data_IF_111962034805
#
_entry.id   IF_111962034805
#
_cell.length_a   1.000
_cell.length_b   1.000
_cell.length_c   1.000
_cell.angle_alpha   90.00
_cell.angle_beta   90.00
_cell.angle_gamma   90.00
#
_symmetry.space_group_name_H-M   'P 1'
#
loop_
_entity.id
_entity.type
_entity.pdbx_description
1 polymer ?
#
# COMPACT_ATOMS: atom_id res chain seq x y z
N UNK A 1 -2.81 -30.90 -36.29
CA UNK A 1 -2.91 -29.35 -35.16
C UNK A 1 -4.07 -29.62 -34.79
N UNK A 2 -5.19 -29.30 -33.78
CA UNK A 2 -6.69 -29.32 -33.87
C UNK A 2 -7.10 -28.16 -34.31
N UNK A 3 -8.38 -27.64 -34.86
CA UNK A 3 -8.71 -26.21 -34.97
C UNK A 3 -9.38 -25.47 -34.06
N UNK A 4 -9.62 -26.38 -32.97
CA UNK A 4 -9.71 -25.83 -31.85
C UNK A 4 -8.63 -25.13 -30.68
N UNK A 5 -7.45 -25.93 -31.26
CA UNK A 5 -6.37 -25.20 -30.61
C UNK A 5 -5.94 -23.79 -31.37
N UNK A 6 -6.24 -24.01 -32.71
CA UNK A 6 -5.61 -22.57 -33.74
C UNK A 6 -7.32 -21.86 -33.16
N UNK A 7 -8.22 -21.93 -32.93
CA UNK A 7 -8.94 -20.91 -32.76
C UNK A 7 -8.51 -20.22 -31.02
N UNK A 8 -8.68 -21.24 -30.06
CA UNK A 8 -8.16 -20.64 -28.92
C UNK A 8 -6.91 -19.63 -28.88
N UNK A 9 -5.63 -19.73 -29.69
CA UNK A 9 -4.82 -19.24 -29.86
C UNK A 9 -4.74 -17.96 -30.51
N UNK A 10 -5.93 -17.76 -31.61
CA UNK A 10 -6.37 -16.61 -31.76
C UNK A 10 -7.33 -15.88 -30.99
N UNK A 11 -8.21 -16.58 -30.44
CA UNK A 11 -9.07 -15.51 -28.91
C UNK A 11 -8.12 -15.51 -28.20
N UNK A 12 -7.07 -15.93 -27.77
CA UNK A 12 -5.99 -15.34 -26.73
C UNK A 12 -5.33 -14.27 -27.57
N UNK A 13 -4.96 -14.35 -28.64
CA UNK A 13 -4.07 -12.85 -29.11
C UNK A 13 -5.18 -11.61 -29.60
N UNK A 14 -6.24 -11.94 -29.40
CA UNK A 14 -6.89 -11.13 -29.93
C UNK A 14 -7.76 -10.61 -28.93
N UNK A 15 -7.89 -11.06 -27.58
CA UNK A 15 -7.92 -10.33 -26.21
C UNK A 15 -6.72 -9.85 -25.75
N UNK A 16 -5.55 -10.46 -26.29
CA UNK A 16 -4.45 -9.54 -25.36
C UNK A 16 -4.44 -8.23 -26.43
N UNK A 17 -4.49 -8.17 -28.10
CA UNK A 17 -4.66 -7.23 -28.92
C UNK A 17 -5.83 -6.01 -27.92
N UNK A 18 -7.26 -6.26 -27.94
CA UNK A 18 -7.99 -5.54 -27.25
C UNK A 18 -7.44 -5.05 -25.85
N UNK A 19 -6.50 -5.80 -25.12
CA UNK A 19 -6.71 -5.25 -24.00
C UNK A 19 -5.14 -4.41 -23.99
N UNK A 20 -4.29 -4.41 -25.08
CA UNK A 20 -3.30 -2.95 -24.92
C UNK A 20 -4.08 -2.26 -25.59
N UNK A 21 -4.87 -1.86 -26.83
CA UNK A 21 -5.84 -0.95 -27.44
C UNK A 21 -6.52 -0.65 -25.83
N UNK A 22 -7.01 -1.36 -24.83
CA UNK A 22 -7.66 -0.53 -23.74
C UNK A 22 -6.84 0.14 -22.80
N UNK A 23 -5.64 -0.38 -23.23
CA UNK A 23 -4.57 0.07 -21.80
C UNK A 23 -4.14 1.45 -22.59
N UNK A 24 -3.95 1.39 -23.82
CA UNK A 24 -3.32 3.08 -24.51
C UNK A 24 -4.20 3.85 -24.27
N UNK A 25 -6.05 3.69 -24.57
CA UNK A 25 -7.56 4.77 -24.57
C UNK A 25 -6.52 5.23 -23.32
N UNK A 26 -6.86 4.34 -22.25
CA UNK A 26 -6.92 4.63 -20.83
C UNK A 26 -5.57 5.71 -20.75
N UNK A 27 -4.31 5.45 -21.08
CA UNK A 27 -3.16 5.98 -20.93
C UNK A 27 -3.64 7.50 -21.89
N UNK A 28 -3.69 7.52 -22.53
CA UNK A 28 -3.95 8.54 -23.97
C UNK A 28 -4.72 9.57 -23.22
N UNK A 29 -6.27 8.83 -22.86
CA UNK A 29 -7.21 9.51 -22.14
C UNK A 29 -6.84 10.43 -20.33
N UNK A 30 -6.00 9.98 -19.71
CA UNK A 30 -5.27 10.13 -18.62
C UNK A 30 -3.91 11.38 -19.09
N UNK A 31 -2.92 10.88 -19.71
CA UNK A 31 -2.81 12.35 -20.45
C UNK A 31 -2.96 13.62 -20.96
N UNK A 32 -4.47 13.26 -22.00
CA UNK A 32 -5.21 14.44 -21.75
C UNK A 32 -5.73 15.50 -20.82
N UNK A 33 -5.86 14.27 -19.33
CA UNK A 33 -6.56 14.56 -18.58
C UNK A 33 -5.43 15.62 -17.68
N UNK A 34 -4.12 14.89 -17.76
CA UNK A 34 -2.80 15.71 -17.03
C UNK A 34 -2.30 17.36 -18.47
N UNK A 35 -2.76 17.12 -19.49
CA UNK A 35 -2.54 18.11 -20.65
C UNK A 35 -3.42 18.49 -21.11
N UNK A 36 -4.78 19.24 -20.77
CA UNK A 36 -5.78 19.39 -22.16
C UNK A 36 -5.43 20.68 -23.06
N UNK A 37 -4.99 19.59 -24.22
CA UNK A 37 -5.11 20.53 -25.95
C UNK A 37 -6.28 21.36 -25.31
N UNK A 38 -6.57 22.56 -25.79
CA UNK A 38 -7.84 23.67 -25.98
C UNK A 38 -7.56 23.93 -27.45
N UNK A 39 -8.51 23.74 -28.15
CA UNK A 39 -8.80 23.78 -29.64
C UNK A 39 -10.11 24.95 -30.00
N UNK A 40 -10.08 25.70 -30.30
CA UNK A 40 -11.33 26.80 -30.55
C UNK A 40 -12.27 25.66 -31.31
N UNK A 41 -13.13 25.97 -31.14
CA UNK A 41 -14.61 25.14 -31.54
C UNK A 41 -14.43 25.21 -32.96
N UNK A 42 -13.87 26.05 -33.78
CA UNK A 42 -13.79 26.23 -35.33
C UNK A 42 -12.74 25.51 -36.14
N UNK A 43 -12.28 24.93 -35.25
CA UNK A 43 -11.13 23.56 -35.21
C UNK A 43 -11.57 21.97 -34.93
N UNK A 44 -12.80 22.12 -34.23
CA UNK A 44 -13.04 20.50 -34.63
C UNK A 44 -13.45 19.58 -35.73
N UNK A 45 -13.65 20.03 -36.55
CA UNK A 45 -13.59 19.77 -37.61
C UNK A 45 -12.25 19.51 -38.50
N UNK A 46 -11.30 19.86 -38.01
CA UNK A 46 -10.44 18.87 -37.96
C UNK A 46 -9.91 17.71 -37.52
N UNK A 47 -10.67 17.48 -36.58
CA UNK A 47 -10.66 16.06 -35.92
C UNK A 47 -11.68 14.91 -35.64
N UNK A 48 -12.53 15.73 -35.76
CA UNK A 48 -13.90 15.18 -36.00
C UNK A 48 -15.09 15.40 -37.04
N UNK A 49 -15.13 14.88 -38.24
CA UNK A 49 -16.32 14.69 -39.08
C UNK A 49 -17.25 15.63 -38.80
N UNK A 50 -17.86 16.26 -40.44
CA UNK A 50 -18.65 17.44 -39.96
C UNK A 50 -20.54 16.32 -39.56
N UNK A 51 -20.22 15.34 -40.48
CA UNK A 51 -21.48 14.40 -40.10
C UNK A 51 -21.69 14.28 -38.47
N UNK A 52 -21.02 14.17 -37.48
CA UNK A 52 -20.63 13.67 -36.00
C UNK A 52 -21.18 15.14 -34.96
N UNK A 53 -21.06 15.91 -35.86
CA UNK A 53 -20.79 17.33 -34.82
C UNK A 53 -22.22 18.09 -35.13
N UNK A 54 -22.47 18.48 -34.39
CA UNK A 54 -24.45 19.16 -33.68
C UNK A 54 -23.89 20.45 -34.84
N UNK A 55 -25.06 20.77 -35.25
CA UNK A 55 -25.33 22.45 -36.14
C UNK A 55 -24.65 23.54 -35.24
N UNK A 56 -24.85 23.53 -34.28
CA UNK A 56 -23.96 24.44 -33.03
C UNK A 56 -22.42 24.41 -33.13
N UNK A 57 -22.13 23.60 -33.77
CA UNK A 57 -20.41 23.42 -33.95
C UNK A 57 -19.69 23.29 -35.24
N UNK A 58 -21.04 23.99 -36.57
CA UNK A 58 -20.84 23.93 -37.41
C UNK A 58 -20.42 22.55 -38.04
N UNK A 59 -21.47 21.88 -37.67
CA UNK A 59 -21.63 20.04 -38.08
C UNK A 59 -23.05 20.37 -38.87
N UNK A 60 -23.19 18.98 -39.68
CA UNK A 60 -24.39 18.10 -39.91
C UNK A 60 -25.66 17.85 -39.95
N UNK A 61 -25.05 17.39 -38.19
CA UNK A 61 -25.56 16.42 -37.49
C UNK A 61 -26.50 17.17 -36.39
N UNK A 62 -27.93 16.75 -37.00
CA UNK A 62 -29.50 17.77 -36.09
C UNK A 62 -29.31 17.01 -34.36
N UNK A 63 -28.91 17.50 -34.20
CA UNK A 63 -29.56 16.83 -32.36
C UNK A 63 -30.52 17.44 -31.63
N UNK A 64 -31.25 16.52 -31.28
CA UNK A 64 -32.45 16.24 -30.48
C UNK A 64 -32.15 15.83 -29.10
N UNK A 65 -32.10 17.14 -28.04
CA UNK A 65 -31.79 16.91 -26.94
C UNK A 65 -33.21 15.98 -25.67
N UNK A 66 -34.38 16.13 -26.22
CA UNK A 66 -34.90 15.26 -25.75
C UNK A 66 -34.92 13.80 -25.93
N UNK A 67 -34.91 13.04 -27.57
CA UNK A 67 -34.38 12.05 -27.75
C UNK A 67 -33.31 11.88 -27.66
N UNK A 68 -32.04 12.55 -27.67
CA UNK A 68 -30.60 11.53 -26.88
C UNK A 68 -30.84 11.42 -25.58
N UNK A 69 -31.53 12.05 -24.37
CA UNK A 69 -32.51 11.82 -22.95
C UNK A 69 -33.06 10.54 -23.05
N UNK A 70 -33.83 10.16 -24.02
CA UNK A 70 -34.60 9.43 -23.74
C UNK A 70 -34.26 8.42 -24.44
N UNK A 71 -33.07 8.12 -25.36
CA UNK A 71 -32.55 6.99 -25.91
C UNK A 71 -30.94 6.44 -24.81
N UNK A 72 -30.84 7.80 -23.90
CA UNK A 72 -29.84 7.38 -22.96
C UNK A 72 -30.43 6.45 -21.57
N UNK A 73 -31.45 7.06 -21.40
CA UNK A 73 -31.97 6.40 -20.19
C UNK A 73 -32.51 5.06 -20.30
N UNK A 74 -32.95 4.57 -22.04
CA UNK A 74 -33.37 3.33 -22.07
C UNK A 74 -32.12 2.11 -22.57
N UNK A 75 -31.13 3.16 -23.09
CA UNK A 75 -29.50 2.04 -22.82
C UNK A 75 -28.92 1.91 -21.62
N UNK A 76 -28.93 2.67 -20.82
CA UNK A 76 -28.86 3.14 -19.26
C UNK A 76 -29.55 1.49 -19.03
N UNK A 77 -30.77 1.91 -18.92
CA UNK A 77 -31.56 0.89 -18.32
C UNK A 77 -31.20 -0.70 -18.94
N UNK A 78 -31.29 -0.95 -20.68
CA UNK A 78 -30.70 -2.22 -20.97
C UNK A 78 -29.90 -2.37 -20.52
N UNK A 79 -28.73 -1.92 -20.43
CA UNK A 79 -26.96 -2.58 -19.84
C UNK A 79 -27.22 -2.89 -18.61
N UNK A 80 -27.86 -2.01 -17.86
CA UNK A 80 -28.12 -2.61 -16.34
C UNK A 80 -28.87 -3.80 -16.12
N UNK A 81 -29.90 -3.89 -16.94
CA UNK A 81 -30.85 -5.12 -17.43
C UNK A 81 -29.65 -6.50 -17.47
N UNK A 82 -28.80 -6.21 -18.90
CA UNK A 82 -27.91 -6.99 -19.50
C UNK A 82 -26.97 -7.45 -18.53
N UNK A 83 -25.85 -6.40 -17.67
CA UNK A 83 -25.61 -6.95 -16.76
C UNK A 83 -25.87 -7.95 -15.23
N UNK A 84 -27.15 -7.94 -14.93
CA UNK A 84 -27.94 -8.46 -14.10
C UNK A 84 -28.65 -10.03 -14.61
N UNK A 85 -28.44 -9.87 -15.68
CA UNK A 85 -29.19 -11.03 -16.71
C UNK A 85 -27.84 -12.02 -16.74
N UNK A 86 -26.64 -11.29 -17.22
CA UNK A 86 -24.97 -12.18 -17.35
C UNK A 86 -24.87 -12.95 -15.78
N UNK A 87 -24.97 -12.11 -14.47
CA UNK A 87 -24.66 -12.27 -13.07
C UNK A 87 -25.79 -13.49 -12.69
N UNK A 88 -26.94 -13.17 -13.32
CA UNK A 88 -27.71 -14.23 -12.68
C UNK A 88 -27.83 -15.26 -13.15
N UNK A 89 -27.52 -15.39 -14.85
CA UNK A 89 -26.73 -16.93 -15.07
C UNK A 89 -25.28 -17.64 -14.71
N UNK A 90 -24.36 -16.69 -14.75
CA UNK A 90 -23.25 -17.22 -13.84
C UNK A 90 -23.69 -17.56 -12.37
N UNK A 91 -24.29 -17.00 -11.71
CA UNK A 91 -24.64 -17.69 -10.53
C UNK A 91 -25.42 -18.96 -10.57
N UNK A 92 -26.08 -19.20 -11.09
CA UNK A 92 -27.30 -20.51 -11.99
C UNK A 92 -26.02 -21.49 -12.51
N UNK A 93 -25.25 -21.14 -13.39
CA UNK A 93 -24.30 -21.87 -13.62
C UNK A 93 -23.74 -22.52 -12.99
N UNK A 94 -23.13 -21.65 -12.05
CA UNK A 94 -22.09 -22.28 -10.71
C UNK A 94 -22.59 -22.95 -9.92
N UNK A 95 -24.21 -22.70 -9.42
CA UNK A 95 -25.42 -23.57 -8.21
C UNK A 95 -25.06 -25.00 -9.16
N UNK A 96 -25.31 -24.94 -10.71
CA UNK A 96 -26.05 -26.31 -11.11
C UNK A 96 -24.59 -27.05 -11.06
N UNK A 97 -23.40 -26.54 -11.41
CA UNK A 97 -22.45 -27.47 -11.06
C UNK A 97 -21.56 -27.49 -9.92
N UNK A 98 -22.32 -26.95 -8.72
CA UNK A 98 -22.10 -27.54 -7.37
C UNK A 98 -23.15 -28.86 -7.10
N UNK A 99 -24.36 -28.65 -7.89
CA UNK A 99 -25.57 -29.92 -7.69
C UNK A 99 -25.44 -30.89 -8.38
N UNK A 100 -24.40 -31.00 -9.80
CA UNK A 100 -23.71 -31.77 -10.46
C UNK A 100 -22.60 -32.81 -10.07
N UNK A 101 -21.75 -31.75 -9.22
CA UNK A 101 -20.49 -32.47 -8.18
C UNK A 101 -21.35 -33.32 -7.10
N UNK A 102 -22.11 -32.57 -6.27
CA UNK A 102 -22.85 -33.44 -5.46
C UNK A 102 -23.32 -34.75 -5.55
N UNK A 103 -24.15 -34.70 -6.70
CA UNK A 103 -24.81 -35.73 -7.67
C UNK A 103 -23.33 -36.90 -7.84
N UNK A 104 -22.65 -36.60 -8.28
CA UNK A 104 -21.40 -37.65 -8.83
C UNK A 104 -21.05 -38.05 -7.85
N UNK A 105 -20.64 -37.33 -6.50
CA UNK A 105 -19.99 -37.79 -5.42
C UNK A 105 -21.19 -38.58 -4.95
N UNK A 106 -22.26 -38.46 -4.56
CA UNK A 106 -23.23 -39.10 -4.14
C UNK A 106 -23.22 -40.49 -4.77
N UNK A 107 -23.38 -40.94 -5.92
CA UNK A 107 -23.10 -41.56 -7.32
C UNK A 107 -21.46 -42.65 -7.05
N UNK A 108 -20.38 -41.78 -6.68
CA UNK A 108 -19.04 -42.45 -6.63
C UNK A 108 -19.15 -43.24 -4.76
N UNK A 109 -19.57 -42.66 -4.33
CA UNK A 109 -19.97 -43.27 -2.43
C UNK A 109 -21.16 -44.73 -2.80
N UNK A 110 -21.98 -44.12 -3.49
CA UNK A 110 -23.18 -45.66 -3.72
C UNK A 110 -22.40 -46.57 -4.45
N UNK A 111 -21.17 -46.56 -5.49
CA UNK A 111 -20.32 -47.31 -5.59
C UNK A 111 -19.22 -48.08 -5.45
N UNK A 112 -19.27 -47.65 -3.48
CA UNK A 112 -17.80 -47.73 -3.04
C UNK A 112 -16.63 -47.44 -3.98
N UNK A 113 -16.45 -46.83 -4.28
CA UNK A 113 -14.91 -45.65 -4.84
C UNK A 113 -14.57 -45.18 -3.60
N UNK A 114 -13.80 -45.79 -2.74
CA UNK A 114 -12.74 -44.76 -2.01
C UNK A 114 -12.40 -43.29 -1.80
N UNK A 115 -13.16 -42.89 -0.75
CA UNK A 115 -12.56 -41.28 -1.17
C UNK A 115 -11.85 -40.40 0.12
N UNK A 116 -10.56 -41.59 -0.09
CA UNK A 116 -10.19 -41.05 1.49
C UNK A 116 -8.32 -40.54 1.27
N UNK A 117 -7.88 -40.64 -0.53
CA UNK A 117 -6.89 -40.01 -1.03
C UNK A 117 -7.66 -38.42 -1.59
N UNK A 118 -8.73 -38.43 -1.86
CA UNK A 118 -9.15 -36.68 -2.77
C UNK A 118 -9.75 -35.87 -1.21
N UNK A 119 -10.17 -36.55 -0.18
CA UNK A 119 -10.52 -35.89 1.13
C UNK A 119 -9.22 -35.46 1.81
N UNK A 120 -8.47 -36.56 1.84
CA UNK A 120 -6.67 -35.43 2.46
C UNK A 120 -6.10 -35.03 1.66
N UNK A 121 -6.16 -35.13 0.26
CA UNK A 121 -5.56 -34.36 -0.36
C UNK A 121 -6.39 -32.93 -0.18
N UNK A 122 -7.79 -32.76 -0.37
CA UNK A 122 -8.35 -31.36 -0.22
C UNK A 122 -8.12 -31.01 1.29
N UNK A 123 -8.06 -31.80 2.26
CA UNK A 123 -7.73 -31.58 4.05
C UNK A 123 -6.14 -30.74 3.87
N UNK A 124 -5.68 -31.06 2.87
CA UNK A 124 -3.71 -30.79 3.11
C UNK A 124 -4.08 -29.72 1.97
N UNK A 125 -4.76 -29.57 1.10
CA UNK A 125 -4.96 -28.26 0.06
C UNK A 125 -5.72 -27.14 1.09
N UNK A 126 -6.40 -27.44 1.96
CA UNK A 126 -7.55 -25.97 2.45
C UNK A 126 -6.09 -25.83 3.87
N UNK A 127 -5.22 -26.73 4.35
CA UNK A 127 -4.53 -26.25 5.38
C UNK A 127 -3.58 -25.66 5.09
N UNK A 128 -2.62 -26.10 3.78
CA UNK A 128 -1.97 -24.99 3.19
C UNK A 128 -2.54 -23.73 2.69
N UNK A 129 -3.55 -23.91 2.40
CA UNK A 129 -4.25 -22.58 1.67
C UNK A 129 -4.21 -21.62 2.75
N UNK A 130 -4.93 -22.15 3.86
CA UNK A 130 -4.76 -20.98 5.54
C UNK A 130 -3.58 -20.63 6.00
N UNK A 131 -2.37 -21.46 5.77
CA UNK A 131 -0.95 -21.52 6.38
C UNK A 131 -0.61 -20.03 5.73
N UNK A 132 -0.60 -20.00 3.88
CA UNK A 132 -0.37 -19.53 3.29
C UNK A 132 -0.90 -17.80 3.53
N UNK A 133 -2.15 -17.67 4.00
CA UNK A 133 -2.96 -16.63 4.01
C UNK A 133 -2.44 -15.92 5.65
N UNK A 134 -2.83 -17.07 6.27
CA UNK A 134 -2.41 -16.54 7.80
C UNK A 134 -0.84 -15.80 7.45
N UNK A 135 0.07 -16.12 7.13
CA UNK A 135 1.36 -15.66 6.55
C UNK A 135 1.09 -14.55 5.62
N UNK A 136 0.80 -14.77 4.74
CA UNK A 136 0.36 -13.51 3.81
C UNK A 136 -0.01 -12.25 4.54
N UNK A 137 -1.15 -12.51 5.42
CA UNK A 137 -1.46 -10.99 6.17
C UNK A 137 -0.76 -10.90 7.06
N UNK A 138 0.07 -11.44 7.40
CA UNK A 138 0.89 -10.92 8.53
C UNK A 138 1.92 -10.54 8.18
N UNK A 139 2.85 -10.70 7.29
CA UNK A 139 3.19 -10.55 6.67
C UNK A 139 3.21 -8.86 5.44
N UNK A 140 1.81 -8.81 5.37
CA UNK A 140 1.09 -7.27 4.96
C UNK A 140 1.16 -6.51 6.10
N UNK A 141 0.97 -7.28 6.98
CA UNK A 141 0.23 -6.36 8.60
C UNK A 141 2.10 -5.79 8.94
N UNK A 142 3.09 -6.33 9.00
CA UNK A 142 4.70 -5.94 9.12
C UNK A 142 4.97 -4.53 8.11
N UNK A 143 4.31 -5.03 7.04
CA UNK A 143 4.75 -4.42 5.69
C UNK A 143 4.37 -2.78 6.10
N UNK A 144 2.92 -3.19 6.04
CA UNK A 144 1.70 -1.73 6.70
C UNK A 144 2.58 -0.70 7.57
N UNK A 145 2.90 -1.63 8.77
CA UNK A 145 3.07 -0.54 10.06
C UNK A 145 4.74 -0.34 9.60
N UNK A 146 5.50 -1.08 9.26
CA UNK A 146 6.55 -0.53 8.90
C UNK A 146 6.70 0.71 7.72
N UNK A 147 6.20 0.81 7.06
CA UNK A 147 5.45 1.96 5.66
C UNK A 147 4.79 3.11 6.69
N UNK A 148 4.25 3.22 7.73
CA UNK A 148 3.43 4.05 8.59
C UNK A 148 4.69 4.56 9.33
N UNK A 149 5.73 3.75 10.32
CA UNK A 149 6.94 4.51 10.80
C UNK A 149 7.26 5.10 9.87
N UNK A 150 8.30 4.19 8.65
CA UNK A 150 8.74 5.22 7.77
C UNK A 150 8.44 6.78 7.86
N UNK A 151 6.97 6.78 6.94
CA UNK A 151 6.40 8.16 7.03
C UNK A 151 6.34 9.21 8.07
N UNK A 152 6.07 8.37 9.23
CA UNK A 152 5.88 9.52 10.29
C UNK A 152 7.17 9.73 11.10
N UNK A 153 8.40 8.78 11.05
CA UNK A 153 9.77 9.30 11.26
C UNK A 153 10.27 10.54 10.37
N UNK A 154 10.01 10.35 8.72
CA UNK A 154 10.31 11.18 7.97
C UNK A 154 10.02 12.46 8.63
N UNK A 155 8.61 12.29 8.32
CA UNK A 155 8.00 13.79 8.50
C UNK A 155 7.99 14.59 10.04
N UNK A 156 8.87 13.66 10.92
CA UNK A 156 9.22 13.99 12.68
C UNK A 156 10.78 14.52 12.34
N UNK A 157 11.31 14.16 11.62
CA UNK A 157 12.60 14.05 11.18
C UNK A 157 12.55 15.87 10.16
N UNK A 158 11.78 16.00 9.54
CA UNK A 158 11.77 17.03 8.74
C UNK A 158 11.21 18.45 9.69
N UNK A 159 10.11 18.59 10.74
CA UNK A 159 9.81 19.20 12.10
C UNK A 159 10.40 19.31 12.86
N UNK A 160 11.75 18.21 12.75
CA UNK A 160 13.15 19.09 13.91
C UNK A 160 13.64 19.84 13.02
N UNK A 161 13.99 19.37 11.95
CA UNK A 161 14.81 20.62 11.17
C UNK A 161 14.50 21.75 10.87
N UNK A 162 12.71 21.89 10.87
CA UNK A 162 12.34 23.20 10.84
C UNK A 162 12.16 23.86 12.55
N UNK A 163 12.34 23.06 13.43
CA UNK A 163 11.97 23.52 14.55
C UNK A 163 13.93 24.50 14.75
N UNK A 164 14.61 23.43 14.47
CA UNK A 164 15.75 23.98 14.76
C UNK A 164 16.45 25.13 13.77
N UNK A 165 15.95 24.82 12.51
CA UNK A 165 16.01 26.74 12.04
C UNK A 165 15.39 27.60 12.52
N UNK A 166 14.51 27.47 13.07
CA UNK A 166 13.45 28.42 13.80
C UNK A 166 13.86 28.92 15.06
N UNK A 167 14.68 28.19 15.60
CA UNK A 167 15.67 27.87 16.87
C UNK A 167 17.16 29.27 16.36
N UNK A 168 17.56 28.83 15.62
CA UNK A 168 19.05 29.25 15.17
C UNK A 168 18.61 30.83 14.49
N UNK A 169 17.53 30.89 13.75
CA UNK A 169 17.27 32.33 13.81
C UNK A 169 16.89 33.48 14.81
N UNK A 170 16.14 32.64 15.76
CA UNK A 170 15.59 33.41 17.13
C UNK A 170 16.52 34.65 17.93
N UNK A 171 17.80 33.95 17.50
CA UNK A 171 18.84 34.37 18.37
C UNK A 171 19.18 35.87 18.29
N UNK A 172 18.60 36.87 17.14
CA UNK A 172 18.67 38.60 17.30
C UNK A 172 17.62 38.78 17.67
N UNK A 173 16.59 38.71 18.60
CA UNK A 173 15.69 39.63 19.34
C UNK A 173 14.69 39.21 19.38
N UNK A 174 13.56 37.77 20.20
CA UNK A 174 12.44 37.03 19.44
C UNK A 174 11.75 37.67 21.18
N UNK A 175 10.32 37.86 20.96
CA UNK A 175 9.48 37.78 22.13
C UNK A 175 9.19 37.13 22.87
N UNK A 176 8.87 37.23 24.13
CA UNK A 176 8.56 36.70 25.33
C UNK A 176 7.56 35.15 25.07
N UNK A 177 6.71 35.89 23.99
CA UNK A 177 5.62 34.69 23.52
C UNK A 177 5.91 33.61 22.12
N UNK A 178 7.09 34.37 21.23
CA UNK A 178 7.60 32.91 20.54
C UNK A 178 8.06 32.11 21.00
N UNK A 179 8.90 32.49 22.06
CA UNK A 179 9.59 30.98 22.48
C UNK A 179 9.10 30.04 23.16
N UNK A 180 8.12 30.74 24.11
CA UNK A 180 7.24 29.48 24.84
C UNK A 180 6.44 29.18 23.74
N UNK A 181 5.71 29.37 22.36
CA UNK A 181 5.46 28.80 20.92
C UNK A 181 6.45 27.15 20.62
N UNK A 182 7.76 27.98 20.80
CA UNK A 182 8.75 27.01 20.51
C UNK A 182 8.83 25.78 21.15
N UNK A 183 8.74 26.30 22.54
CA UNK A 183 9.37 25.09 23.36
C UNK A 183 7.34 23.95 23.29
N UNK A 184 6.40 24.32 23.48
CA UNK A 184 5.42 24.19 23.65
C UNK A 184 5.46 23.27 22.10
N UNK A 185 5.76 23.60 21.05
CA UNK A 185 5.87 22.33 19.90
C UNK A 185 7.02 21.97 19.89
N UNK A 186 7.91 21.95 20.35
CA UNK A 186 9.21 20.89 20.85
C UNK A 186 8.67 19.57 21.78
N UNK A 187 8.05 19.82 23.02
CA UNK A 187 7.03 19.30 23.86
C UNK A 187 6.31 18.48 22.89
N UNK A 188 5.54 18.92 21.99
CA UNK A 188 4.60 17.97 21.12
C UNK A 188 4.94 17.31 20.56
N UNK A 189 6.06 17.39 19.87
CA UNK A 189 6.75 16.82 18.38
C UNK A 189 7.75 15.67 19.80
N UNK A 190 8.56 15.98 20.44
CA UNK A 190 9.10 14.60 21.44
C UNK A 190 8.45 13.82 21.93
N UNK A 191 7.12 14.10 22.17
CA UNK A 191 5.77 13.15 22.61
C UNK A 191 5.79 12.31 21.45
N UNK A 192 5.44 12.54 20.14
CA UNK A 192 5.12 11.54 19.30
C UNK A 192 6.10 11.17 18.59
N UNK A 193 7.44 11.54 18.68
CA UNK A 193 8.87 11.37 18.56
C UNK A 193 8.72 9.85 19.34
N UNK A 194 8.38 10.14 20.36
CA UNK A 194 8.36 9.02 21.36
C UNK A 194 7.87 8.05 21.04
N UNK A 195 6.79 7.91 20.77
CA UNK A 195 5.44 7.29 19.99
C UNK A 195 6.30 6.12 19.23
N UNK A 196 6.85 6.89 18.11
CA UNK A 196 7.59 6.46 16.90
C UNK A 196 8.49 5.35 17.20
N UNK A 197 9.45 6.32 18.46
CA UNK A 197 10.40 5.62 18.76
C UNK A 197 9.84 4.10 19.07
N UNK A 198 9.10 3.88 19.88
CA UNK A 198 8.35 2.83 20.76
C UNK A 198 8.03 1.75 19.25
N UNK A 199 7.34 2.35 18.75
CA UNK A 199 6.79 1.65 17.28
C UNK A 199 7.34 1.00 16.77
N UNK A 200 8.99 1.78 16.73
CA UNK A 200 9.95 0.89 16.06
C UNK A 200 10.99 0.16 16.32
N UNK A 201 11.14 0.32 17.88
CA UNK A 201 11.45 -1.23 19.15
C UNK A 201 10.43 -1.95 18.41
N UNK A 202 9.16 -1.66 19.06
CA UNK A 202 8.39 -3.27 18.54
C UNK A 202 8.08 -3.76 17.04
N UNK A 203 8.41 -3.26 16.51
CA UNK A 203 8.27 -3.10 14.73
C UNK A 203 9.46 -4.18 14.65
N UNK A 204 10.81 -4.12 15.36
CA UNK A 204 12.19 -4.66 14.62
C UNK A 204 11.35 -6.22 15.68
N UNK A 205 10.84 -6.13 16.72
CA UNK A 205 10.73 -7.60 17.52
C UNK A 205 10.05 -7.98 16.21
N UNK A 206 9.29 -7.45 15.84
CA UNK A 206 7.87 -8.80 15.11
C UNK A 206 8.91 -9.17 14.18
N UNK A 207 9.63 -8.08 13.35
CA UNK A 207 10.30 -8.69 12.05
C UNK A 207 11.22 -9.62 12.27
N UNK A 208 11.74 -10.25 13.70
CA UNK A 208 12.52 -10.97 13.91
C UNK A 208 11.59 -12.59 14.00
N UNK A 209 10.14 -12.32 14.44
CA UNK A 209 9.57 -13.43 14.87
C UNK A 209 9.37 -13.97 13.12
N UNK A 210 9.71 -15.59 13.48
CA UNK A 210 9.52 -16.52 11.98
C UNK A 210 8.24 -16.33 11.80
N UNK A 211 7.57 -16.24 10.44
CA UNK A 211 6.45 -16.28 10.03
C UNK A 211 5.94 -18.11 10.37
N UNK A 212 6.25 -18.61 9.52
CA UNK A 212 5.93 -20.32 9.79
C UNK A 212 7.29 -21.22 10.58
N UNK A 213 6.65 -22.32 11.36
CA UNK A 213 7.33 -22.89 11.82
C UNK A 213 8.81 -23.85 11.23
N UNK A 214 8.49 -24.11 9.88
CA UNK A 214 8.99 -24.61 9.16
C UNK A 214 10.42 -23.97 7.99
N UNK A 215 10.35 -22.44 8.53
CA UNK A 215 11.29 -21.36 7.90
C UNK A 215 12.53 -21.61 8.69
N UNK A 216 13.89 -21.93 8.59
CA UNK A 216 15.35 -21.74 8.53
C UNK A 216 15.44 -20.61 9.06
N UNK A 217 15.87 -20.22 10.22
CA UNK A 217 16.04 -19.29 10.90
C UNK A 217 17.03 -18.14 10.65
N UNK A 218 17.71 -18.42 9.35
CA UNK A 218 18.93 -17.33 9.10
C UNK A 218 18.24 -15.96 8.31
N UNK A 219 18.43 -15.22 8.75
CA UNK A 219 18.65 -13.65 8.25
C UNK A 219 17.47 -13.10 7.38
N UNK A 220 16.43 -13.72 7.79
CA UNK A 220 15.07 -12.95 7.12
C UNK A 220 14.70 -12.35 7.99
N UNK A 221 14.74 -10.58 6.99
CA UNK A 221 14.57 -9.20 7.44
C UNK A 221 15.67 -8.85 8.53
N UNK A 222 16.47 -9.29 8.70
CA UNK A 222 17.49 -8.18 9.30
C UNK A 222 18.22 -7.25 8.98
N UNK A 223 17.83 -6.79 7.56
CA UNK A 223 18.59 -5.88 7.03
C UNK A 223 17.16 -4.83 6.87
N UNK A 224 16.23 -5.17 6.92
CA UNK A 224 15.05 -4.54 7.48
C UNK A 224 15.22 -3.44 8.91
N UNK A 225 15.35 -4.28 10.04
CA UNK A 225 16.12 -4.32 11.28
C UNK A 225 17.01 -3.17 11.83
N UNK A 226 17.97 -3.65 10.71
CA UNK A 226 18.80 -2.51 10.67
C UNK A 226 18.35 -1.22 10.50
N UNK A 227 18.06 -1.25 9.00
CA UNK A 227 17.69 0.33 8.70
C UNK A 227 16.44 0.97 9.65
N UNK A 228 15.81 -0.19 10.39
CA UNK A 228 14.53 0.86 11.39
C UNK A 228 15.86 1.41 12.53
N UNK A 229 16.48 0.55 12.83
CA UNK A 229 17.80 1.11 13.60
C UNK A 229 18.34 2.08 13.22
N UNK A 230 19.16 2.41 11.79
CA UNK A 230 19.42 3.34 11.37
C UNK A 230 18.39 5.08 11.59
N UNK A 231 16.80 4.51 11.09
CA UNK A 231 16.02 5.79 11.12
C UNK A 231 16.08 6.11 12.38
N UNK A 232 15.78 5.11 13.88
CA UNK A 232 15.96 5.34 15.37
C UNK A 232 16.97 6.30 15.64
N UNK A 233 18.46 6.07 15.23
CA UNK A 233 19.34 6.81 15.96
C UNK A 233 19.51 8.42 15.25
N UNK A 234 19.35 8.11 13.38
CA UNK A 234 18.83 9.82 13.05
C UNK A 234 17.69 10.44 13.88
N UNK A 235 16.94 10.14 14.05
CA UNK A 235 15.39 10.93 14.37
C UNK A 235 15.97 11.14 16.67
N UNK A 236 16.71 10.14 17.07
CA UNK A 236 17.15 10.51 18.47
C UNK A 236 18.57 12.02 18.35
N UNK A 237 19.78 11.56 17.38
CA UNK A 237 20.45 12.38 16.88
C UNK A 237 20.22 14.04 16.44
N UNK A 238 19.07 13.75 15.69
CA UNK A 238 18.06 14.77 15.30
C UNK A 238 17.29 15.52 16.72
N UNK A 239 16.89 14.89 17.32
CA UNK A 239 16.11 15.59 18.60
C UNK A 239 17.25 16.16 19.49
N UNK A 240 18.21 15.68 20.06
CA UNK A 240 19.54 15.86 20.42
C UNK A 240 20.34 17.29 20.06
N UNK A 241 20.41 17.22 18.54
CA UNK A 241 20.71 18.26 18.46
C UNK A 241 19.89 19.78 18.85
N UNK A 242 18.64 19.42 18.14
CA UNK A 242 17.56 20.43 19.03
C UNK A 242 17.97 21.58 20.25
N UNK A 243 18.26 20.00 21.08
CA UNK A 243 18.17 20.09 22.69
C UNK A 243 19.44 21.34 22.73
N UNK A 244 20.36 20.76 22.18
CA UNK A 244 21.51 21.70 22.42
C UNK A 244 21.49 22.66 22.07
N UNK A 245 21.00 22.93 20.68
CA UNK A 245 20.55 24.80 20.23
C UNK A 245 20.15 25.75 20.75
N UNK A 246 19.01 24.77 21.57
CA UNK A 246 18.07 24.94 22.73
C UNK A 246 18.90 25.63 24.24
N UNK A 247 19.78 24.92 24.77
CA UNK A 247 20.26 25.17 25.26
C UNK A 247 21.50 26.02 25.60
N UNK A 248 22.35 25.99 23.91
CA UNK A 248 23.23 26.87 23.92
C UNK A 248 22.40 28.42 23.76
N UNK A 249 20.98 28.76 23.49
CA UNK A 249 20.49 29.86 23.78
C UNK A 249 19.97 30.21 24.48
N UNK A 250 20.21 30.08 26.02
CA UNK A 250 20.07 30.23 27.55
C UNK A 250 18.59 30.86 27.41
N UNK A 251 17.52 30.17 27.13
CA UNK A 251 16.10 30.29 27.59
C UNK A 251 15.35 29.64 28.78
N UNK A 252 16.98 28.82 29.25
CA UNK A 252 16.77 27.89 30.38
C UNK A 252 17.50 28.20 31.45
N UNK A 253 16.97 29.12 32.39
CA UNK A 253 16.87 29.48 33.83
C UNK A 253 15.70 29.78 34.55
N UNK A 254 14.97 29.44 34.58
CA UNK A 254 14.02 28.49 35.51
C UNK A 254 12.85 27.39 35.35
N UNK A 255 12.91 26.74 36.01
CA UNK A 255 12.38 25.62 36.40
C UNK A 255 12.23 23.67 35.64
N UNK A 256 13.55 23.75 36.52
CA UNK A 256 13.75 22.17 36.56
C UNK A 256 12.35 21.38 37.52
N UNK A 257 11.61 20.64 36.22
CA UNK A 257 11.30 19.39 37.34
C UNK A 257 11.55 18.46 36.51
N UNK A 258 12.46 17.27 37.15
CA UNK A 258 12.78 16.33 35.38
C UNK A 258 11.22 15.25 35.61
N UNK A 259 11.17 14.16 34.94
CA UNK A 259 12.54 13.30 34.39
C UNK A 259 11.89 11.99 33.78
N UNK A 260 11.68 11.77 32.22
CA UNK A 260 11.21 11.06 31.87
C UNK A 260 12.11 10.78 29.94
N UNK A 261 12.29 11.75 29.73
CA UNK A 261 12.48 11.67 28.52
C UNK A 261 14.79 11.63 28.33
N UNK A 262 15.18 11.76 28.86
CA UNK A 262 16.60 11.35 29.35
C UNK A 262 16.77 9.70 28.93
N UNK A 263 15.83 9.17 29.16
CA UNK A 263 16.07 7.94 29.35
C UNK A 263 16.10 7.07 27.98
N UNK A 264 15.74 7.86 27.04
CA UNK A 264 15.54 7.07 25.01
C UNK A 264 16.38 7.59 24.60
N UNK A 265 17.48 8.27 25.13
CA UNK A 265 18.75 8.47 24.26
C UNK A 265 20.01 7.76 24.59
N UNK A 266 20.21 7.47 26.01
CA UNK A 266 20.79 6.42 26.60
C UNK A 266 21.44 5.23 25.66
N UNK A 267 20.49 4.43 25.55
CA UNK A 267 19.82 3.12 25.30
C UNK A 267 20.14 3.17 23.61
N UNK A 268 20.53 4.17 22.97
CA UNK A 268 20.52 3.71 21.10
C UNK A 268 22.25 3.69 21.06
N UNK A 269 23.27 4.13 21.88
CA UNK A 269 24.64 3.93 21.24
C UNK A 269 25.18 2.44 22.43
N UNK A 270 24.56 1.53 23.12
CA UNK A 270 25.74 0.53 23.50
C UNK A 270 25.19 -0.93 22.90
N UNK A 271 25.67 -1.02 21.63
CA UNK A 271 26.32 -2.51 21.44
C UNK A 271 26.15 -2.66 20.25
N UNK A 272 27.52 -1.68 19.67
CA UNK A 272 27.97 -2.68 18.60
C UNK A 272 29.21 -2.81 18.77
N UNK A 273 29.62 -4.23 19.20
CA UNK A 273 31.13 -4.88 19.31
C UNK A 273 31.04 -6.30 19.74
N UNK A 274 30.99 -6.76 18.58
CA UNK A 274 31.87 -8.27 18.59
C UNK A 274 31.43 -9.20 19.14
N UNK A 275 31.02 -9.94 18.14
CA UNK A 275 30.51 -11.69 18.25
C UNK A 275 31.19 -12.58 17.32
N UNK A 276 32.74 -11.96 16.91
CA UNK A 276 33.86 -13.33 15.59
C UNK A 276 34.09 -14.20 16.26
N UNK A 277 34.03 -15.32 16.00
CA UNK A 277 34.98 -16.35 16.16
C UNK A 277 35.21 -16.54 17.60
N UNK A 278 34.71 -17.87 17.62
CA UNK A 278 35.83 -19.55 18.52
C UNK A 278 35.10 -20.60 18.10
N UNK A 279 35.47 -21.34 16.86
CA UNK A 279 35.52 -22.77 16.82
C UNK A 279 36.18 -23.04 17.39
N UNK A 280 36.42 -24.10 18.42
CA UNK A 280 37.41 -25.31 18.67
C UNK A 280 36.35 -26.49 19.16
N UNK A 281 37.01 -27.39 18.43
CA UNK A 281 36.56 -28.73 18.66
C UNK A 281 36.73 -29.32 20.08
N UNK A 282 35.90 -30.39 20.17
CA UNK A 282 36.08 -31.57 21.57
C UNK A 282 34.68 -32.29 22.06
N UNK A 283 35.11 -33.42 21.20
CA UNK A 283 34.99 -34.97 21.78
C UNK A 283 34.06 -35.38 23.39
N UNK A 284 32.84 -35.74 23.07
CA UNK A 284 32.04 -36.94 23.24
C UNK A 284 30.94 -37.24 22.87
#
# INVERSE_FOLDING_TARGET
MTSARKSLFQDSVELQRLTLTQVTHKFLIRNLAENPIFIPVSRLTKYIDHSQLPQEYSGLWTYDHSRWIANRIEIEEFVKGAEHAVSATSKSTYEYGCQLLKAALSLRQSCKFLEDHTQSLKSCLNKAWDQLNSVGQEQLTRLRVSAVFYRNVKEQCNQLHELMDLAKCESLGSSRGKVRKLLANRERLLLEIGRMVRLGRLLKTRLREPLSSETTIDDMNETAVEAISEKLAEIALLAESLDKILCTNDVIKTQEKGSEISEWYSDSTSKVDKATGASTDLDE
#
